data_IF_935486232324
#
_entry.id   IF_935486232324
#
_cell.length_a   1.000
_cell.length_b   1.000
_cell.length_c   1.000
_cell.angle_alpha   90.00
_cell.angle_beta   90.00
_cell.angle_gamma   90.00
#
_symmetry.space_group_name_H-M   'P 1'
#
loop_
_entity.id
_entity.type
_entity.pdbx_description
1 polymer ?
#
# COMPACT_ATOMS: atom_id res chain seq x y z
N UNK A 1 -28.32 -4.20 -25.82
CA UNK A 1 -29.24 -4.49 -24.40
C UNK A 1 -28.75 -3.52 -23.40
N UNK A 2 -29.35 -2.37 -22.93
CA UNK A 2 -28.93 -1.43 -21.85
C UNK A 2 -27.84 -1.71 -21.38
N UNK A 3 -26.72 -0.88 -21.44
CA UNK A 3 -25.63 -0.75 -20.32
C UNK A 3 -25.56 -0.92 -19.10
N UNK A 4 -26.42 -1.68 -18.26
CA UNK A 4 -27.24 -1.72 -16.96
C UNK A 4 -25.65 -2.27 -15.57
N UNK A 5 -25.13 -1.31 -14.97
CA UNK A 5 -24.71 -2.34 -13.62
C UNK A 5 -24.79 -3.42 -13.39
N UNK A 6 -25.98 -4.21 -13.34
CA UNK A 6 -27.05 -5.54 -12.91
C UNK A 6 -26.64 -6.79 -14.45
N UNK A 7 -26.52 -5.66 -15.59
CA UNK A 7 -26.13 -6.45 -16.85
C UNK A 7 -24.41 -6.80 -16.69
N UNK A 8 -24.18 -6.04 -16.73
CA UNK A 8 -22.40 -5.95 -16.77
C UNK A 8 -21.80 -6.78 -15.39
N UNK A 9 -22.42 -7.05 -14.16
CA UNK A 9 -21.91 -7.93 -13.39
C UNK A 9 -22.56 -9.33 -13.76
N UNK A 10 -23.67 -9.76 -13.90
CA UNK A 10 -24.23 -10.97 -14.92
C UNK A 10 -22.62 -11.12 -15.77
N UNK A 11 -21.95 -10.41 -16.56
CA UNK A 11 -21.30 -10.75 -17.58
C UNK A 11 -19.69 -11.50 -16.92
N UNK A 12 -19.93 -10.43 -15.37
CA UNK A 12 -18.64 -10.10 -14.94
C UNK A 12 -18.41 -12.03 -14.30
N UNK A 13 -19.44 -12.26 -13.83
CA UNK A 13 -20.21 -13.71 -13.15
C UNK A 13 -19.22 -14.52 -13.98
N UNK A 14 -20.06 -14.37 -15.06
CA UNK A 14 -19.67 -15.41 -16.29
C UNK A 14 -18.55 -15.93 -16.78
N UNK A 15 -17.49 -14.51 -16.62
CA UNK A 15 -16.37 -14.13 -17.89
C UNK A 15 -15.17 -14.60 -16.73
N UNK A 16 -15.22 -13.74 -15.24
CA UNK A 16 -14.32 -13.20 -14.06
C UNK A 16 -14.35 -14.61 -12.90
N UNK A 17 -13.19 -15.38 -12.68
CA UNK A 17 -13.52 -16.29 -11.69
C UNK A 17 -13.61 -15.86 -10.21
N UNK A 18 -14.59 -16.67 -9.47
CA UNK A 18 -15.27 -16.25 -8.16
C UNK A 18 -13.96 -15.24 -6.84
N UNK A 19 -12.21 -16.07 -7.15
CA UNK A 19 -11.38 -15.48 -7.00
C UNK A 19 -11.29 -14.13 -6.86
N UNK A 20 -11.66 -13.51 -7.99
CA UNK A 20 -11.54 -11.97 -7.99
C UNK A 20 -12.73 -11.41 -7.06
N UNK A 21 -12.43 -11.16 -6.46
CA UNK A 21 -13.61 -10.55 -5.37
C UNK A 21 -14.22 -9.20 -5.87
N UNK A 22 -15.37 -8.61 -5.33
CA UNK A 22 -16.05 -7.23 -5.87
C UNK A 22 -16.33 -6.75 -4.59
N UNK A 23 -16.02 -5.61 -3.93
CA UNK A 23 -16.80 -5.20 -2.79
C UNK A 23 -17.50 -4.51 -3.19
N UNK A 24 -17.83 -3.60 -4.43
CA UNK A 24 -18.97 -2.62 -4.74
C UNK A 24 -19.65 -3.47 -5.78
N UNK A 25 -21.41 -3.53 -6.19
CA UNK A 25 -21.76 -3.89 -6.56
C UNK A 25 -22.35 -2.73 -8.21
N UNK A 26 -21.23 -2.14 -8.62
CA UNK A 26 -20.78 -0.86 -9.12
C UNK A 26 -20.00 -0.92 -10.50
N UNK A 27 -20.04 -0.68 -11.67
CA UNK A 27 -19.45 -0.86 -13.01
C UNK A 27 -19.04 1.12 -13.21
N UNK A 28 -17.93 1.37 -13.03
CA UNK A 28 -17.01 2.21 -13.53
C UNK A 28 -17.22 2.79 -14.91
N UNK A 29 -17.37 3.79 -15.16
CA UNK A 29 -17.44 4.44 -16.53
C UNK A 29 -16.33 4.94 -17.39
N UNK A 30 -16.15 6.40 -16.39
CA UNK A 30 -15.41 7.14 -16.13
C UNK A 30 -15.02 7.86 -15.11
N UNK A 31 -13.72 8.47 -14.59
CA UNK A 31 -13.75 9.14 -13.27
C UNK A 31 -13.06 10.07 -13.75
N UNK A 32 -12.24 11.33 -13.01
CA UNK A 32 -11.60 12.45 -12.73
C UNK A 32 -11.38 12.42 -11.06
N UNK A 33 -10.13 13.69 -11.00
CA UNK A 33 -9.61 13.33 -9.72
C UNK A 33 -10.34 12.34 -9.28
N UNK A 34 -11.33 13.13 -7.96
CA UNK A 34 -12.07 12.06 -6.66
C UNK A 34 -13.00 11.54 -7.26
N UNK A 35 -13.40 11.82 -8.45
CA UNK A 35 -14.90 11.55 -8.67
C UNK A 35 -14.82 10.16 -9.64
N UNK A 36 -15.81 9.28 -9.04
CA UNK A 36 -16.37 8.30 -10.21
C UNK A 36 -17.98 8.65 -10.68
N UNK A 37 -17.73 7.94 -12.11
CA UNK A 37 -18.82 7.93 -12.67
C UNK A 37 -19.11 6.48 -12.95
N UNK A 38 -20.85 5.64 -12.31
CA UNK A 38 -20.75 4.45 -13.26
C UNK A 38 -21.63 4.31 -14.81
N UNK A 39 -21.88 3.15 -15.32
CA UNK A 39 -22.14 3.02 -16.07
C UNK A 39 -24.03 3.35 -16.43
N UNK A 40 -24.43 4.03 -15.22
CA UNK A 40 -25.75 4.19 -15.16
C UNK A 40 -26.15 5.76 -15.08
N UNK A 41 -24.26 6.39 -15.06
CA UNK A 41 -24.66 8.03 -14.87
C UNK A 41 -24.60 8.47 -13.34
N UNK A 42 -24.71 7.63 -12.43
CA UNK A 42 -24.55 7.84 -10.95
C UNK A 42 -22.92 8.39 -10.57
N UNK A 43 -23.13 9.80 -9.75
CA UNK A 43 -21.91 9.85 -9.36
C UNK A 43 -21.44 9.41 -7.94
N UNK A 44 -19.88 8.90 -7.70
CA UNK A 44 -19.89 8.73 -6.36
C UNK A 44 -18.51 9.82 -6.54
N UNK A 45 -18.37 10.11 -5.28
CA UNK A 45 -16.83 10.64 -4.53
C UNK A 45 -15.99 9.33 -3.91
N UNK A 46 -14.86 9.28 -4.26
CA UNK A 46 -14.24 7.98 -4.24
C UNK A 46 -12.90 8.36 -3.10
N UNK A 47 -13.56 7.85 -2.03
CA UNK A 47 -12.35 7.18 -0.79
C UNK A 47 -11.13 6.36 -1.01
N UNK A 48 -11.85 5.52 -1.76
CA UNK A 48 -10.63 4.07 -2.34
C UNK A 48 -9.34 4.74 -3.08
N UNK A 49 -9.68 5.59 -4.09
CA UNK A 49 -8.29 6.22 -4.72
C UNK A 49 -7.73 4.80 -5.48
N UNK A 50 -8.28 3.61 -6.33
CA UNK A 50 -8.08 2.17 -6.86
C UNK A 50 -7.13 1.59 -5.50
N UNK A 51 -7.23 1.33 -4.64
CA UNK A 51 -6.91 1.09 -3.44
C UNK A 51 -4.80 1.89 -2.65
N UNK A 52 -5.08 2.74 -2.56
CA UNK A 52 -3.91 4.02 -2.82
C UNK A 52 -3.42 4.02 -4.05
N UNK A 53 -3.85 3.70 -5.30
CA UNK A 53 -2.96 4.18 -6.51
C UNK A 53 -2.94 5.57 -7.00
N UNK A 54 -4.19 6.00 -6.35
CA UNK A 54 -4.41 7.76 -7.51
C UNK A 54 -3.86 8.59 -6.08
N UNK A 55 -3.10 9.22 -5.89
CA UNK A 55 -2.45 10.44 -4.95
C UNK A 55 -2.66 11.20 -5.79
N UNK A 56 -2.58 11.40 -7.49
CA UNK A 56 -2.66 12.68 -8.01
C UNK A 56 -3.73 12.83 -9.00
N UNK A 57 -4.52 11.62 -8.51
CA UNK A 57 -5.81 11.65 -8.90
C UNK A 57 -6.37 10.62 -10.37
N UNK A 58 -7.71 10.48 -10.44
CA UNK A 58 -7.87 9.51 -12.02
C UNK A 58 -7.75 10.57 -13.03
N UNK A 59 -6.76 10.63 -13.77
CA UNK A 59 -6.70 11.37 -15.10
C UNK A 59 -5.82 12.89 -15.02
N UNK A 60 -5.23 12.84 -13.87
CA UNK A 60 -4.40 13.90 -13.73
C UNK A 60 -3.55 14.40 -15.33
N UNK A 61 -3.85 15.89 -15.52
CA UNK A 61 -4.14 15.96 -17.07
C UNK A 61 -2.15 15.80 -17.41
N UNK A 62 -1.20 16.66 -16.15
CA UNK A 62 0.15 16.33 -16.75
C UNK A 62 0.54 14.65 -17.13
N UNK A 63 -0.15 13.97 -15.96
CA UNK A 63 0.38 12.39 -16.52
C UNK A 63 0.27 11.88 -17.80
N UNK A 64 -1.74 12.13 -18.27
CA UNK A 64 -2.03 11.53 -19.40
C UNK A 64 -1.36 12.75 -20.39
N UNK A 65 -0.76 13.60 -20.59
CA UNK A 65 -0.38 13.98 -21.40
C UNK A 65 1.42 13.30 -22.00
N UNK A 66 2.42 13.21 -20.36
CA UNK A 66 3.46 12.04 -20.70
C UNK A 66 3.31 11.18 -21.34
N UNK A 67 2.15 10.28 -20.69
CA UNK A 67 1.71 9.10 -21.49
C UNK A 67 1.10 9.01 -22.91
N UNK A 68 0.32 10.04 -23.53
CA UNK A 68 0.38 10.01 -24.84
C UNK A 68 1.32 10.44 -25.72
N UNK A 69 2.03 11.73 -25.24
CA UNK A 69 3.56 11.83 -25.68
C UNK A 69 4.51 10.89 -25.88
N UNK A 70 4.35 9.39 -25.02
CA UNK A 70 5.54 8.76 -24.97
C UNK A 70 4.70 7.45 -26.04
N UNK A 71 3.01 7.53 -26.03
CA UNK A 71 2.91 6.55 -26.89
C UNK A 71 3.38 6.59 -28.40
N UNK A 72 3.65 8.19 -28.74
CA UNK A 72 3.79 8.57 -30.06
C UNK A 72 5.39 8.25 -30.30
N UNK A 73 6.12 7.70 -29.00
CA UNK A 73 7.92 7.38 -29.34
C UNK A 73 7.80 6.27 -29.26
N UNK A 74 7.16 5.37 -28.28
CA UNK A 74 7.73 3.94 -28.45
C UNK A 74 6.44 3.15 -27.25
N UNK A 75 6.23 1.84 -27.72
CA UNK A 75 5.24 1.04 -26.85
C UNK A 75 5.87 0.25 -25.93
N UNK A 76 6.84 -0.33 -26.57
CA UNK A 76 7.87 -1.62 -25.68
C UNK A 76 8.76 -2.01 -26.69
N UNK A 77 10.07 -2.19 -25.84
CA UNK A 77 10.84 -2.84 -26.68
C UNK A 77 12.02 -4.18 -25.82
N UNK A 78 11.30 -4.50 -24.36
CA UNK A 78 11.93 -5.16 -23.09
C UNK A 78 13.42 -4.23 -23.38
N UNK A 79 13.28 -3.91 -21.70
CA UNK A 79 14.50 -3.25 -21.19
C UNK A 79 16.04 -3.65 -21.13
N UNK A 80 15.78 -4.90 -21.25
CA UNK A 80 17.03 -5.86 -21.16
C UNK A 80 17.13 -6.01 -22.76
N UNK A 81 16.28 -6.16 -23.67
CA UNK A 81 17.04 -6.23 -25.14
C UNK A 81 17.60 -4.32 -25.74
N UNK A 82 16.29 -3.69 -25.20
CA UNK A 82 17.44 -2.12 -26.14
C UNK A 82 16.39 -1.67 -24.86
N UNK A 83 17.30 -0.45 -24.41
CA UNK A 83 16.80 0.13 -23.04
C UNK A 83 16.38 1.49 -23.56
N UNK A 84 15.91 2.27 -22.91
CA UNK A 84 15.10 3.66 -23.04
C UNK A 84 15.24 4.37 -21.96
N UNK A 85 15.13 5.76 -22.45
CA UNK A 85 15.71 7.12 -21.47
C UNK A 85 14.47 6.93 -20.05
N UNK A 86 13.22 6.63 -20.57
CA UNK A 86 12.57 6.93 -19.16
C UNK A 86 12.74 5.98 -18.12
N UNK A 87 13.45 5.10 -18.47
CA UNK A 87 13.21 3.62 -17.18
C UNK A 87 14.39 4.53 -16.95
N UNK A 88 15.73 4.51 -17.19
CA UNK A 88 16.88 5.16 -16.40
C UNK A 88 16.75 6.70 -15.49
N UNK A 89 15.92 7.56 -16.09
CA UNK A 89 15.38 8.40 -15.90
C UNK A 89 14.85 8.40 -14.38
N UNK A 90 13.92 7.12 -14.33
CA UNK A 90 12.76 7.26 -13.22
C UNK A 90 13.67 6.50 -12.45
N UNK A 91 15.04 5.32 -12.49
CA UNK A 91 15.65 4.95 -11.26
C UNK A 91 16.35 5.85 -10.82
N UNK A 92 16.80 7.10 -11.34
CA UNK A 92 17.39 7.88 -10.74
C UNK A 92 16.67 8.72 -9.85
N UNK A 93 15.31 9.38 -10.28
CA UNK A 93 14.85 10.04 -9.85
C UNK A 93 13.91 9.04 -8.53
N UNK A 94 13.80 7.87 -8.44
CA UNK A 94 13.66 7.26 -7.09
C UNK A 94 14.67 6.82 -6.30
N UNK A 95 16.20 6.56 -6.54
CA UNK A 95 16.80 6.60 -5.78
C UNK A 95 17.52 7.84 -5.42
N UNK A 96 17.19 8.73 -5.73
CA UNK A 96 17.26 10.33 -5.43
C UNK A 96 16.53 10.51 -3.86
N UNK A 97 15.08 10.06 -4.04
CA UNK A 97 14.37 9.88 -2.81
C UNK A 97 13.91 8.79 -1.61
N UNK A 98 15.24 7.69 -2.06
CA UNK A 98 14.89 6.58 -0.78
C UNK A 98 16.25 7.24 0.04
N UNK A 99 15.67 7.38 1.26
CA UNK A 99 16.61 7.46 2.55
C UNK A 99 18.22 6.69 2.50
N UNK A 100 18.88 7.64 3.00
CA UNK A 100 20.50 7.13 2.89
C UNK A 100 21.54 8.38 2.10
N UNK A 101 22.72 8.10 2.69
CA UNK A 101 23.70 8.74 1.94
C UNK A 101 24.75 7.60 1.50
N UNK A 102 24.38 6.75 1.14
CA UNK A 102 25.05 6.10 -0.04
C UNK A 102 24.52 5.69 -1.16
N UNK A 103 25.44 5.15 -2.65
CA UNK A 103 25.22 4.92 -3.80
C UNK A 103 24.09 3.65 -3.99
N UNK A 104 22.86 4.16 -4.91
CA UNK A 104 21.63 3.66 -4.93
C UNK A 104 21.35 2.99 -5.70
N UNK A 105 20.82 1.83 -6.20
CA UNK A 105 20.30 1.47 -7.23
C UNK A 105 18.77 1.12 -7.29
N UNK A 106 18.08 1.02 -8.59
CA UNK A 106 16.39 1.00 -9.11
C UNK A 106 16.41 0.05 -10.03
N UNK A 107 15.64 -1.21 -9.39
CA UNK A 107 14.90 -2.15 -10.59
C UNK A 107 13.79 -1.43 -10.86
N UNK A 108 12.97 -1.89 -11.49
CA UNK A 108 11.67 -1.05 -11.97
C UNK A 108 11.08 -2.46 -12.59
N UNK A 109 9.72 -3.23 -11.37
CA UNK A 109 9.00 -4.27 -12.49
C UNK A 109 7.52 -3.61 -12.34
N UNK A 110 6.56 -4.23 -12.45
CA UNK A 110 5.05 -4.10 -13.04
C UNK A 110 4.11 -3.91 -11.87
N UNK A 111 4.13 -4.99 -10.89
CA UNK A 111 3.69 -5.11 -9.62
C UNK A 111 4.13 -4.89 -8.13
N UNK A 112 3.39 -4.58 -7.29
CA UNK A 112 3.74 -4.41 -5.95
C UNK A 112 4.95 -5.98 -5.29
N UNK A 113 4.04 -6.78 -5.84
CA UNK A 113 4.15 -8.66 -5.42
C UNK A 113 5.42 -8.89 -6.06
N UNK A 114 6.00 -8.73 -7.30
CA UNK A 114 6.66 -8.52 -8.52
C UNK A 114 8.14 -7.92 -7.35
N UNK A 115 7.90 -6.80 -7.26
CA UNK A 115 9.05 -5.73 -5.75
C UNK A 115 9.02 -6.44 -5.21
N UNK A 116 8.49 -7.24 -3.97
CA UNK A 116 8.61 -8.20 -2.88
C UNK A 116 9.00 -9.39 -3.31
N UNK A 117 8.94 -9.70 -4.18
CA UNK A 117 9.61 -10.92 -4.83
C UNK A 117 11.38 -11.01 -4.77
N UNK A 118 11.33 -9.38 -5.50
CA UNK A 118 13.14 -9.38 -5.95
C UNK A 118 13.66 -8.98 -4.82
N UNK A 119 12.97 -8.04 -3.92
CA UNK A 119 13.55 -7.18 -2.73
C UNK A 119 14.28 -8.83 -1.76
N UNK A 120 13.31 -9.75 -1.59
CA UNK A 120 13.71 -10.99 -1.16
C UNK A 120 14.81 -11.70 -1.70
N UNK A 121 14.67 -12.28 -3.16
CA UNK A 121 15.64 -12.31 -4.14
C UNK A 121 16.94 -11.97 -3.82
N UNK A 122 17.09 -10.36 -3.80
CA UNK A 122 18.07 -9.66 -3.69
C UNK A 122 18.60 -9.96 -2.58
N UNK A 123 18.39 -9.77 -1.42
CA UNK A 123 18.18 -9.93 0.26
C UNK A 123 19.44 -11.22 0.34
N UNK A 124 18.38 -12.33 -0.10
CA UNK A 124 18.80 -13.82 -0.13
C UNK A 124 20.44 -13.43 -1.48
N UNK A 125 20.39 -13.17 -1.60
CA UNK A 125 21.89 -13.46 -3.05
C UNK A 125 22.86 -12.67 -2.18
N UNK A 126 22.25 -10.99 -1.88
CA UNK A 126 23.48 -10.44 -1.02
C UNK A 126 24.10 -10.58 0.16
N UNK A 127 22.75 -11.78 1.13
CA UNK A 127 23.65 -12.18 2.37
C UNK A 127 24.11 -13.74 2.27
N UNK A 128 23.50 -14.53 1.64
CA UNK A 128 23.72 -16.08 1.54
C UNK A 128 22.80 -16.58 1.89
N UNK A 129 21.88 -16.27 2.32
CA UNK A 129 20.86 -16.34 3.51
C UNK A 129 19.41 -16.96 3.19
N UNK A 130 19.02 -17.84 3.73
CA UNK A 130 17.36 -18.06 3.01
C UNK A 130 16.02 -17.61 4.03
N UNK A 131 16.47 -17.65 5.26
CA UNK A 131 15.05 -17.13 6.05
C UNK A 131 14.51 -15.40 5.42
N UNK A 132 13.42 -15.20 5.90
CA UNK A 132 12.63 -13.84 6.17
C UNK A 132 11.76 -13.88 7.71
N UNK A 133 12.27 -12.72 7.82
CA UNK A 133 10.95 -12.42 8.97
C UNK A 133 10.14 -11.25 8.43
N UNK A 134 8.75 -11.89 8.67
CA UNK A 134 7.58 -10.80 8.70
C UNK A 134 6.65 -10.65 9.59
N UNK A 135 5.94 -10.35 9.48
CA UNK A 135 4.53 -9.38 10.49
C UNK A 135 3.30 -9.73 10.66
N UNK A 136 2.77 -10.49 11.47
CA UNK A 136 1.22 -10.68 12.08
C UNK A 136 0.53 -9.58 11.25
N UNK A 137 -0.56 -9.96 10.60
CA UNK A 137 -1.69 -8.81 9.63
C UNK A 137 -0.91 -7.87 8.51
N UNK A 138 0.58 -8.77 8.28
CA UNK A 138 1.34 -7.76 6.86
C UNK A 138 0.55 -8.60 5.86
N UNK A 139 0.52 -7.51 4.45
CA UNK A 139 0.43 -8.12 3.26
C UNK A 139 1.05 -7.39 2.13
N UNK A 140 2.16 -8.55 1.71
CA UNK A 140 3.19 -8.19 0.83
C UNK A 140 2.59 -8.51 -0.66
N UNK A 141 1.75 -9.48 -0.98
CA UNK A 141 0.97 -9.46 -2.18
C UNK A 141 0.62 -11.29 -2.09
N UNK A 142 0.44 -11.58 -3.28
CA UNK A 142 -0.19 -12.63 -4.01
C UNK A 142 0.37 -13.93 -4.50
N UNK A 143 1.29 -13.52 -4.98
CA UNK A 143 2.50 -14.39 -5.22
C UNK A 143 2.83 -15.62 -4.63
N UNK A 144 3.81 -16.82 -4.51
CA UNK A 144 3.48 -17.99 -3.70
C UNK A 144 4.47 -17.55 -2.65
N UNK A 145 5.59 -16.98 -2.73
CA UNK A 145 6.35 -16.24 -1.71
C UNK A 145 5.53 -14.64 -0.95
N UNK A 146 5.01 -13.90 -1.92
CA UNK A 146 4.56 -12.68 -0.88
C UNK A 146 3.35 -12.85 -0.38
N UNK A 147 3.04 -14.65 -0.44
CA UNK A 147 1.43 -14.70 -0.10
C UNK A 147 1.91 -15.47 1.10
N UNK A 148 3.05 -15.96 0.81
CA UNK A 148 3.63 -16.79 2.72
C UNK A 148 4.26 -15.71 3.49
N UNK A 149 4.26 -14.47 3.26
CA UNK A 149 4.68 -12.99 3.93
C UNK A 149 3.43 -12.44 4.38
N UNK A 150 2.40 -12.70 3.76
CA UNK A 150 1.09 -12.35 4.39
C UNK A 150 0.58 -12.65 5.26
N UNK A 151 0.16 -11.94 6.26
CA UNK A 151 0.06 -12.47 7.72
C UNK A 151 -1.27 -12.83 8.10
N UNK A 152 -2.19 -13.08 6.98
CA UNK A 152 -3.60 -12.78 6.82
C UNK A 152 -3.83 -14.29 5.92
N UNK A 153 -4.50 -15.03 6.69
CA UNK A 153 -5.25 -16.37 6.26
C UNK A 153 -6.44 -16.25 5.38
N UNK A 154 -7.45 -15.31 5.40
CA UNK A 154 -8.62 -15.21 5.17
C UNK A 154 -8.64 -13.84 4.37
N UNK A 155 -8.96 -13.84 2.93
CA UNK A 155 -9.09 -14.94 2.15
C UNK A 155 -8.07 -15.06 1.29
N UNK A 156 -6.95 -14.62 1.70
CA UNK A 156 -5.67 -14.52 1.08
C UNK A 156 -4.75 -16.13 0.94
N UNK A 157 -4.54 -16.60 1.51
CA UNK A 157 -3.67 -18.08 1.73
C UNK A 157 -5.12 -19.28 2.15
N UNK A 158 -5.62 -19.12 2.48
CA UNK A 158 -6.92 -20.48 2.73
C UNK A 158 -7.31 -21.21 1.21
N UNK A 159 -6.83 -22.25 1.08
CA UNK A 159 -7.01 -23.36 0.14
C UNK A 159 -6.06 -23.66 -0.36
N UNK A 160 -4.84 -22.47 -0.21
CA UNK A 160 -3.66 -22.73 -1.31
C UNK A 160 -2.58 -24.02 -0.97
N UNK A 161 -2.77 -24.40 -0.01
CA UNK A 161 -1.60 -25.35 0.60
C UNK A 161 -0.34 -25.21 0.96
N UNK A 162 0.47 -25.36 0.91
CA UNK A 162 2.14 -25.24 1.82
C UNK A 162 2.85 -24.01 0.71
N UNK A 163 2.65 -22.83 1.73
CA UNK A 163 3.50 -22.09 1.66
C UNK A 163 5.14 -22.44 1.38
N UNK A 164 6.19 -21.71 0.81
CA UNK A 164 7.25 -21.46 0.81
C UNK A 164 8.22 -21.66 1.89
N UNK A 165 9.39 -22.48 2.16
CA UNK A 165 9.91 -22.45 3.64
C UNK A 165 10.84 -21.40 3.99
N UNK A 166 11.14 -21.42 5.39
CA UNK A 166 12.25 -20.00 5.57
C UNK A 166 11.21 -18.86 5.75
N UNK A 167 9.98 -19.00 5.98
CA UNK A 167 9.41 -17.86 6.31
C UNK A 167 9.20 -17.58 8.09
N UNK A 168 9.41 -16.67 8.40
CA UNK A 168 9.19 -16.56 10.19
C UNK A 168 7.68 -15.12 10.62
N UNK A 169 7.25 -15.82 11.39
CA UNK A 169 6.06 -14.72 11.69
C UNK A 169 6.61 -14.18 13.20
N UNK A 170 6.47 -12.62 13.23
CA UNK A 170 6.71 -12.04 14.59
C UNK A 170 5.62 -11.64 14.99
N UNK A 171 5.53 -10.75 15.85
CA UNK A 171 3.71 -9.47 16.49
C UNK A 171 4.42 -8.60 15.66
N UNK A 172 3.40 -8.10 14.93
CA UNK A 172 3.36 -6.47 14.90
C UNK A 172 3.05 -5.90 16.46
N UNK A 173 3.86 -5.02 16.26
CA UNK A 173 3.27 -3.80 17.72
C UNK A 173 1.81 -3.19 17.50
N UNK A 174 0.86 -3.39 18.27
CA UNK A 174 -0.12 -2.87 18.05
C UNK A 174 -0.69 -2.89 20.26
N UNK A 175 -1.07 -1.93 20.22
CA UNK A 175 -1.04 -1.55 22.16
C UNK A 175 -2.91 -1.43 21.52
N UNK A 176 -3.80 -1.23 20.48
CA UNK A 176 -4.86 -1.50 20.86
C UNK A 176 -5.77 -2.59 21.23
N UNK A 177 -4.41 -3.88 20.51
CA UNK A 177 -4.58 -5.24 20.64
C UNK A 177 -3.67 -5.88 21.49
N UNK A 178 -3.02 -5.05 22.05
CA UNK A 178 -2.54 -5.88 23.93
C UNK A 178 -1.21 -6.15 23.51
N UNK A 179 -0.24 -5.68 22.02
CA UNK A 179 0.63 -6.35 21.88
C UNK A 179 1.81 -5.00 21.97
N UNK A 180 2.49 -4.86 23.08
CA UNK A 180 3.58 -4.00 22.88
C UNK A 180 5.02 -3.67 22.23
N UNK A 181 5.66 -2.91 22.02
CA UNK A 181 7.15 -3.18 21.34
C UNK A 181 7.53 -4.19 21.64
N UNK A 182 8.06 -4.06 23.05
CA UNK A 182 8.69 -5.01 23.38
C UNK A 182 8.61 -6.74 23.63
N UNK A 183 7.32 -6.84 23.18
CA UNK A 183 6.41 -8.50 23.07
C UNK A 183 6.62 -8.53 21.43
N UNK A 184 6.67 -7.63 20.74
CA UNK A 184 7.03 -7.39 19.17
C UNK A 184 8.89 -8.07 19.29
N UNK A 185 9.90 -7.17 19.55
CA UNK A 185 11.14 -7.45 19.62
C UNK A 185 11.21 -9.03 20.36
N UNK A 186 10.36 -9.34 21.54
CA UNK A 186 11.17 -10.90 22.08
C UNK A 186 10.51 -11.72 21.39
N UNK A 187 9.44 -11.57 19.99
CA UNK A 187 8.61 -12.19 19.53
C UNK A 187 9.92 -12.72 18.25
N UNK A 188 10.83 -11.27 17.79
CA UNK A 188 11.79 -11.71 16.66
C UNK A 188 13.15 -12.50 17.63
N UNK A 189 12.85 -12.38 19.02
CA UNK A 189 14.24 -13.12 20.03
C UNK A 189 13.89 -14.38 20.05
N UNK A 190 12.53 -14.58 19.55
CA UNK A 190 11.77 -16.15 20.32
C UNK A 190 12.24 -17.16 18.99
N UNK A 191 12.24 -16.23 17.51
CA UNK A 191 12.26 -17.30 16.36
C UNK A 191 13.66 -17.35 16.35
N UNK A 192 14.98 -16.35 16.59
CA UNK A 192 16.40 -16.34 16.73
C UNK A 192 16.49 -17.97 17.71
N UNK A 193 16.16 -18.34 18.66
CA UNK A 193 16.07 -18.99 20.02
C UNK A 193 15.51 -20.61 19.33
N UNK A 194 14.53 -20.56 18.72
CA UNK A 194 13.56 -21.81 18.28
C UNK A 194 13.26 -21.92 16.79
N UNK A 195 14.01 -21.06 16.25
CA UNK A 195 13.29 -21.63 14.70
C UNK A 195 14.23 -21.33 13.76
N UNK A 196 14.93 -20.92 13.87
CA UNK A 196 16.02 -19.83 12.92
C UNK A 196 17.38 -19.36 13.75
N UNK A 197 18.67 -19.73 13.39
CA UNK A 197 19.67 -18.37 13.85
C UNK A 197 19.69 -17.39 12.74
N UNK A 198 20.02 -16.17 13.65
CA UNK A 198 20.08 -14.96 13.33
C UNK A 198 20.96 -15.18 11.74
N UNK A 199 21.70 -15.81 12.07
CA UNK A 199 22.50 -16.27 10.60
C UNK A 199 22.42 -16.89 8.79
N UNK A 200 20.83 -17.35 9.49
CA UNK A 200 20.19 -18.19 8.73
C UNK A 200 19.05 -17.02 8.16
N UNK A 201 18.91 -15.74 8.78
CA UNK A 201 17.80 -15.06 8.37
C UNK A 201 18.56 -14.00 7.05
N UNK A 202 18.27 -13.98 6.26
CA UNK A 202 18.66 -12.70 5.09
C UNK A 202 17.84 -11.57 5.38
N UNK A 203 16.43 -11.07 5.78
CA UNK A 203 16.04 -10.13 5.86
C UNK A 203 14.82 -10.03 6.92
N UNK A 204 14.56 -9.05 7.34
CA UNK A 204 12.80 -8.77 7.92
C UNK A 204 12.52 -7.64 7.19
N UNK A 205 11.19 -7.89 6.26
CA UNK A 205 9.94 -6.95 5.33
C UNK A 205 9.39 -6.66 6.89
N UNK A 206 8.96 -5.15 6.37
CA UNK A 206 7.87 -4.52 7.54
C UNK A 206 7.21 -3.44 6.25
N UNK A 207 6.06 -3.41 6.57
CA UNK A 207 5.29 -2.27 5.99
C UNK A 207 5.55 -0.70 7.37
N UNK A 208 6.13 0.16 6.77
CA UNK A 208 6.03 0.99 7.95
C UNK A 208 4.35 2.04 8.51
N UNK A 209 3.68 1.59 7.76
CA UNK A 209 1.85 1.75 8.35
C UNK A 209 1.87 0.40 7.75
N UNK A 210 1.20 -0.40 8.31
CA UNK A 210 0.06 -1.95 7.38
C UNK A 210 -1.00 -1.26 7.22
N UNK A 211 -0.72 -2.07 5.30
CA UNK A 211 -1.68 -1.34 4.98
C UNK A 211 -3.49 -2.28 5.09
N UNK A 212 -3.39 -3.51 4.66
CA UNK A 212 -4.27 -4.49 4.88
C UNK A 212 -4.56 -4.98 6.26
N UNK A 213 -3.67 -5.06 7.39
CA UNK A 213 -3.86 -4.98 8.65
C UNK A 213 -4.48 -4.37 9.82
N UNK A 214 -4.58 -3.14 8.77
CA UNK A 214 -5.60 -1.98 9.90
C UNK A 214 -4.89 -0.75 9.84
N UNK A 215 -3.74 -0.46 9.24
CA UNK A 215 -3.48 1.17 9.60
C UNK A 215 -2.83 1.28 10.19
N UNK A 216 -2.08 0.33 11.36
CA UNK A 216 -1.23 0.11 12.17
C UNK A 216 0.41 0.81 11.92
N UNK A 217 -0.05 2.11 12.41
CA UNK A 217 1.37 2.79 12.14
C UNK A 217 2.86 2.38 13.04
N UNK A 218 3.58 1.97 12.53
CA UNK A 218 4.66 1.62 13.74
C UNK A 218 5.42 2.93 13.95
N UNK A 219 5.72 2.74 15.30
CA UNK A 219 6.51 3.97 16.08
C UNK A 219 7.70 4.00 15.61
N UNK A 220 8.43 5.46 15.89
CA UNK A 220 9.71 6.00 15.37
C UNK A 220 10.40 4.77 16.39
N UNK A 221 9.79 4.65 17.53
CA UNK A 221 11.05 3.79 18.46
C UNK A 221 10.80 2.07 17.70
N UNK A 222 10.15 1.58 17.62
CA UNK A 222 10.09 0.49 17.39
C UNK A 222 10.52 0.39 16.19
N UNK A 223 10.69 1.21 15.02
CA UNK A 223 11.23 1.21 14.11
C UNK A 223 13.00 1.24 14.37
N UNK A 224 13.25 2.11 14.83
CA UNK A 224 14.49 2.18 15.20
C UNK A 224 15.79 1.07 16.39
N UNK A 225 14.24 0.21 16.94
CA UNK A 225 14.73 -0.88 17.31
C UNK A 225 14.92 -2.09 16.12
N UNK A 226 14.48 -1.77 16.15
CA UNK A 226 13.91 -2.93 14.89
C UNK A 226 15.33 -2.83 14.31
N UNK A 227 15.93 -1.69 13.57
CA UNK A 227 17.10 -1.44 12.44
C UNK A 227 18.14 -2.09 13.42
N UNK A 228 17.77 -1.17 14.69
CA UNK A 228 19.48 -1.49 15.02
C UNK A 228 19.59 -3.15 15.69
N UNK A 229 18.27 -4.39 15.58
CA UNK A 229 18.10 -5.81 15.79
C UNK A 229 18.98 -6.16 13.96
N UNK A 230 18.65 -5.77 13.27
CA UNK A 230 19.24 -6.12 12.10
C UNK A 230 20.62 -5.42 11.78
N UNK A 231 21.44 -4.84 12.18
CA UNK A 231 22.52 -4.40 12.14
C UNK A 231 23.52 -5.02 12.84
N UNK A 232 23.03 -5.13 14.07
CA UNK A 232 23.43 -6.33 14.86
C UNK A 232 23.95 -7.61 14.77
N UNK A 233 23.04 -8.16 13.95
CA UNK A 233 22.70 -9.54 12.93
C UNK A 233 23.29 -9.89 11.84
N UNK A 234 23.21 -8.21 11.40
CA UNK A 234 23.80 -8.65 9.83
C UNK A 234 22.34 -8.66 9.04
N UNK A 235 21.13 -8.67 9.52
CA UNK A 235 20.19 -9.11 8.70
C UNK A 235 20.02 -7.76 8.33
N UNK A 236 19.34 -8.19 6.69
CA UNK A 236 18.66 -6.75 5.98
C UNK A 236 17.46 -6.42 6.28
N UNK A 237 16.84 -5.06 6.26
CA UNK A 237 16.01 -4.54 6.99
C UNK A 237 15.30 -4.33 4.93
N UNK A 238 14.04 -4.65 5.05
CA UNK A 238 12.99 -4.27 3.62
C UNK A 238 12.08 -3.40 4.42
N UNK A 239 12.21 -2.02 3.95
CA UNK A 239 10.62 -1.34 3.77
C UNK A 239 10.09 -1.76 2.81
N UNK A 240 8.82 -2.31 2.90
CA UNK A 240 7.42 -2.24 2.32
C UNK A 240 6.89 -1.07 2.16
N UNK A 241 6.96 -0.37 1.21
CA UNK A 241 6.53 1.23 0.72
C UNK A 241 5.57 0.96 0.00
N UNK A 242 5.01 -0.49 -0.55
CA UNK A 242 4.28 -0.17 -1.51
C UNK A 242 2.90 0.79 -1.47
N UNK A 243 2.35 0.86 -0.10
CA UNK A 243 1.06 1.48 -0.10
C UNK A 243 1.50 3.05 0.90
N UNK A 244 2.70 2.77 1.27
CA UNK A 244 2.89 3.91 2.08
C UNK A 244 3.74 4.99 1.51
N UNK A 245 4.36 4.71 0.29
CA UNK A 245 4.92 5.28 -0.33
C UNK A 245 4.67 6.39 -1.13
N UNK A 246 5.13 7.26 -2.00
CA UNK A 246 4.81 8.08 -2.83
C UNK A 246 3.73 9.03 -2.54
N UNK A 247 4.35 9.75 -1.19
CA UNK A 247 3.60 11.11 -0.85
C UNK A 247 2.05 10.19 0.35
N UNK A 248 1.82 9.13 0.20
CA UNK A 248 0.46 8.81 1.08
C UNK A 248 0.34 9.13 2.13
N UNK A 249 1.69 9.57 3.32
CA UNK A 249 1.79 9.56 4.46
C UNK A 249 2.46 10.75 4.66
N UNK A 250 2.54 11.76 3.45
CA UNK A 250 3.18 13.10 4.11
C UNK A 250 4.49 13.14 4.13
N UNK A 251 5.44 12.29 3.48
CA UNK A 251 6.56 12.26 3.40
C UNK A 251 6.33 11.27 1.54
N UNK A 252 8.05 11.51 1.17
CA UNK A 252 8.04 10.66 -0.21
C UNK A 252 7.69 9.21 0.00
N UNK A 253 9.00 8.72 1.64
CA UNK A 253 8.61 7.28 1.80
C UNK A 253 8.16 7.41 3.31
N UNK A 254 7.44 6.93 3.90
CA UNK A 254 7.52 6.82 5.18
C UNK A 254 8.24 6.96 6.42
N UNK A 255 9.30 5.89 6.26
CA UNK A 255 10.48 5.78 6.44
C UNK A 255 11.04 6.97 7.19
N UNK A 256 10.86 8.12 6.29
CA UNK A 256 12.09 9.49 6.39
C UNK A 256 11.28 10.03 7.62
N UNK A 257 9.59 9.74 8.07
CA UNK A 257 9.07 10.30 9.46
C UNK A 257 9.50 9.53 10.54
N UNK A 258 9.80 7.87 10.35
CA UNK A 258 10.15 6.83 11.46
C UNK A 258 11.68 7.09 11.39
N UNK A 259 12.65 7.77 11.04
CA UNK A 259 14.10 8.42 11.44
C UNK A 259 14.67 6.87 10.98
N UNK A 260 14.55 6.03 10.06
CA UNK A 260 15.45 4.49 10.05
C UNK A 260 15.63 4.81 8.08
N UNK A 261 16.62 4.37 8.05
CA UNK A 261 17.23 4.20 6.88
C UNK A 261 17.07 2.35 6.60
N UNK A 262 16.10 1.86 5.46
CA UNK A 262 16.06 0.38 4.76
C UNK A 262 17.66 -0.04 4.42
N UNK A 263 17.73 -0.61 4.27
CA UNK A 263 18.75 -1.50 3.08
C UNK A 263 17.74 -1.50 1.60
N UNK A 264 16.73 -1.76 1.66
CA UNK A 264 16.32 -2.12 0.34
C UNK A 264 14.64 -1.59 0.56
N UNK A 265 14.04 -0.89 -0.47
CA UNK A 265 12.61 -0.21 -0.17
C UNK A 265 11.83 -0.81 -1.27
N UNK A 266 10.50 -1.14 -1.06
CA UNK A 266 9.91 -1.65 -2.38
C UNK A 266 8.72 -0.52 -2.47
N UNK A 267 8.41 -0.21 -3.79
CA UNK A 267 7.59 1.27 -4.23
C UNK A 267 6.28 0.15 -5.03
N UNK A 268 5.42 1.01 -5.17
CA UNK A 268 4.07 0.40 -6.63
C UNK A 268 3.19 1.28 -6.06
N UNK A 269 1.78 1.07 -6.49
CA UNK A 269 0.55 2.08 -6.41
C UNK A 269 0.71 3.36 -7.11
N UNK A 270 0.86 3.96 -6.13
CA UNK A 270 0.75 5.83 -6.50
C UNK A 270 1.53 6.01 -7.35
N UNK A 271 3.13 5.64 -7.20
CA UNK A 271 4.36 6.29 -7.90
C UNK A 271 3.77 6.29 -9.51
N UNK A 272 2.60 5.26 -9.83
CA UNK A 272 3.00 5.05 -11.12
C UNK A 272 1.14 6.12 -12.13
N UNK A 273 0.64 6.34 -11.03
CA UNK A 273 -0.85 7.66 -11.10
C UNK A 273 -1.39 6.57 -12.28
N UNK A 274 -2.07 5.38 -11.56
CA UNK A 274 -2.97 4.56 -12.33
C UNK A 274 -2.03 3.66 -13.54
N UNK A 275 -0.86 3.72 -13.72
CA UNK A 275 -0.22 2.97 -14.44
C UNK A 275 0.61 1.76 -13.77
N UNK A 276 0.56 0.62 -14.44
CA UNK A 276 1.49 -0.24 -13.82
C UNK A 276 2.62 -0.15 -13.67
N UNK A 277 3.14 0.09 -12.50
CA UNK A 277 4.60 0.11 -12.14
C UNK A 277 4.63 -0.10 -10.79
N UNK A 278 6.41 -0.65 -10.58
CA UNK A 278 6.90 -0.80 -9.25
C UNK A 278 7.98 -1.61 -9.25
N UNK A 279 8.89 -1.38 -8.15
CA UNK A 279 10.21 -1.50 -8.16
C UNK A 279 10.85 -1.89 -6.80
N UNK A 280 12.11 -1.84 -7.10
CA UNK A 280 12.84 -2.15 -5.38
C UNK A 280 14.25 -1.11 -5.63
N UNK A 281 14.11 -0.58 -4.73
CA UNK A 281 15.43 0.59 -4.28
C UNK A 281 16.46 0.13 -3.57
N UNK A 282 17.21 0.26 -3.43
CA UNK A 282 18.70 0.31 -1.71
C UNK A 282 19.99 0.36 -2.44
N UNK A 283 20.58 -0.12 -1.51
CA UNK A 283 22.09 0.43 -1.37
C UNK A 283 22.69 -0.65 -2.69
N UNK A 284 23.52 0.00 -3.53
CA UNK A 284 23.92 -0.40 -4.91
C UNK A 284 24.72 -1.68 -4.51
N UNK A 285 25.81 -2.28 -3.64
CA UNK A 285 26.56 -3.20 -3.49
C UNK A 285 25.34 -3.89 -2.92
N UNK A 286 24.09 -4.27 -2.92
CA UNK A 286 23.19 -5.36 -2.31
C UNK A 286 22.41 -5.45 -3.70
N UNK A 287 21.60 -4.38 -4.40
CA UNK A 287 21.33 -4.59 -5.55
C UNK A 287 22.04 -5.42 -6.62
N UNK A 288 23.30 -4.95 -6.87
CA UNK A 288 24.49 -5.54 -7.54
C UNK A 288 25.02 -7.19 -7.31
N UNK A 289 24.06 -7.92 -6.06
CA UNK A 289 24.44 -9.10 -5.76
C UNK A 289 23.99 -10.21 -6.44
N UNK A 290 23.12 -9.81 -7.54
CA UNK A 290 22.62 -11.11 -8.37
C UNK A 290 23.31 -10.55 -10.05
N UNK A 291 23.54 -11.82 -10.07
CA UNK A 291 24.51 -12.06 -11.74
C UNK A 291 23.19 -10.88 -12.94
N UNK A 292 23.95 -10.49 -13.91
CA UNK A 292 23.14 -10.30 -15.09
C UNK A 292 22.30 -11.22 -15.39
N UNK A 293 21.47 -10.97 -15.57
CA UNK A 293 20.23 -11.63 -16.27
C UNK A 293 19.22 -11.94 -15.15
N UNK A 294 19.81 -11.98 -13.86
CA UNK A 294 18.87 -12.89 -12.80
C UNK A 294 17.79 -11.83 -12.46
N UNK A 295 17.49 -10.79 -12.68
CA UNK A 295 16.55 -9.86 -12.11
C UNK A 295 15.93 -9.16 -13.86
N UNK A 296 14.95 -8.82 -13.68
CA UNK A 296 13.89 -8.42 -14.61
C UNK A 296 12.24 -8.58 -14.98
N UNK A 297 11.88 -8.51 -16.17
CA UNK A 297 10.37 -8.85 -16.47
C UNK A 297 10.84 -8.37 -18.06
N UNK A 298 9.60 -9.15 -19.30
CA UNK A 298 9.46 -8.64 -20.46
C UNK A 298 8.75 -7.33 -20.11
N UNK A 299 7.80 -6.92 -19.54
CA UNK A 299 7.20 -5.57 -19.52
C UNK A 299 8.06 -4.87 -17.82
N UNK A 300 9.11 -5.53 -17.24
CA UNK A 300 9.16 -4.60 -16.22
C UNK A 300 9.86 -2.89 -16.73
N UNK A 301 9.03 -1.81 -16.04
CA UNK A 301 9.59 -0.63 -16.20
C UNK A 301 8.82 -0.34 -17.71
N UNK A 302 7.64 -0.53 -17.86
CA UNK A 302 7.34 -0.32 -19.23
C UNK A 302 7.55 1.30 -19.66
N UNK A 303 7.84 1.55 -21.26
CA UNK A 303 8.05 2.85 -20.73
C UNK A 303 7.00 3.89 -21.06
N UNK A 304 5.86 3.60 -21.32
CA UNK A 304 4.62 4.21 -21.18
C UNK A 304 4.53 4.48 -19.24
N UNK A 305 5.02 3.55 -18.42
CA UNK A 305 4.04 3.72 -16.81
C UNK A 305 5.49 4.44 -16.36
N UNK A 306 6.83 4.30 -16.89
CA UNK A 306 7.84 5.17 -16.66
C UNK A 306 7.45 6.91 -16.80
N UNK A 307 6.95 6.93 -18.12
CA UNK A 307 6.85 8.04 -18.58
C UNK A 307 5.72 8.78 -17.39
N UNK A 308 4.51 8.07 -17.37
CA UNK A 308 4.06 7.88 -16.19
C UNK A 308 4.14 8.66 -14.80
N UNK A 309 5.37 7.56 -13.97
CA UNK A 309 5.47 7.89 -12.85
C UNK A 309 6.45 8.95 -12.96
N UNK A 310 7.28 9.23 -14.03
CA UNK A 310 7.98 10.57 -13.99
C UNK A 310 7.35 12.22 -13.76
N UNK A 311 5.75 11.76 -14.63
CA UNK A 311 5.23 13.03 -14.57
C UNK A 311 4.58 12.99 -13.46
N UNK A 312 4.52 12.09 -12.81
CA UNK A 312 3.75 11.89 -11.02
C UNK A 312 4.54 12.79 -9.90
N UNK A 313 6.41 12.22 -10.17
CA UNK A 313 6.80 13.05 -9.17
C UNK A 313 7.51 13.98 -9.95
N UNK A 314 6.92 14.66 -10.67
CA UNK A 314 6.98 16.51 -10.83
C UNK A 314 5.31 16.69 -10.85
N UNK A 315 4.18 16.41 -10.55
CA UNK A 315 3.39 16.73 -9.91
C UNK A 315 3.62 16.70 -8.71
N UNK A 316 4.07 16.15 -7.75
CA UNK A 316 4.22 15.98 -6.44
C UNK A 316 5.09 17.06 -6.03
N UNK A 317 5.91 17.65 -6.89
CA UNK A 317 6.77 19.01 -6.07
C UNK A 317 6.28 20.07 -6.72
N UNK A 318 5.47 20.20 -7.77
CA UNK A 318 4.80 21.26 -8.29
C UNK A 318 3.59 21.50 -7.84
N UNK A 319 2.50 21.07 -7.22
CA UNK A 319 1.53 21.23 -6.79
C UNK A 319 1.44 20.92 -5.40
N UNK A 320 2.73 20.77 -4.47
CA UNK A 320 3.09 20.29 -2.95
C UNK A 320 2.41 19.36 -2.86
N UNK A 321 2.13 17.85 -2.98
CA UNK A 321 1.50 17.44 -2.51
C UNK A 321 1.97 16.33 -1.60
N UNK A 322 3.05 16.54 -1.15
CA UNK A 322 3.38 15.94 0.51
C UNK A 322 2.82 16.60 1.40
N UNK A 323 3.01 18.33 1.16
CA UNK A 323 2.05 18.93 2.12
C UNK A 323 0.90 19.22 2.23
N UNK A 324 0.12 18.83 0.80
CA UNK A 324 -1.42 18.48 1.01
C UNK A 324 -1.72 17.44 1.42
N UNK A 325 -0.85 16.41 1.31
CA UNK A 325 -1.30 14.92 1.59
C UNK A 325 -1.52 15.43 3.50
N UNK A 326 -0.64 15.99 3.98
CA UNK A 326 -0.61 16.24 5.61
C UNK A 326 -1.83 16.92 5.69
N UNK A 327 -2.10 18.07 5.01
CA UNK A 327 -3.18 18.70 5.38
C UNK A 327 -4.26 18.26 5.63
N UNK A 328 -4.60 17.14 4.13
CA UNK A 328 -5.99 16.64 4.01
C UNK A 328 -5.89 15.19 5.51
N UNK A 329 -4.91 14.71 5.62
CA UNK A 329 -4.90 13.89 6.73
C UNK A 329 -5.24 14.17 7.72
N UNK A 330 -4.40 15.64 8.39
CA UNK A 330 -5.40 16.07 9.79
C UNK A 330 -6.51 16.95 9.41
N UNK A 331 -7.11 17.27 8.21
CA UNK A 331 -8.33 17.81 8.05
C UNK A 331 -9.25 16.10 8.33
N UNK A 332 -9.43 15.23 7.76
CA UNK A 332 -9.86 13.88 7.52
C UNK A 332 -9.90 13.47 9.38
N UNK A 333 -8.85 13.62 10.06
CA UNK A 333 -8.90 13.12 11.73
C UNK A 333 -9.34 14.09 12.40
N UNK A 334 -9.46 14.95 12.00
CA UNK A 334 -10.18 16.27 13.42
C UNK A 334 -11.65 15.39 12.80
N UNK A 335 -12.64 15.09 11.28
CA UNK A 335 -13.82 15.23 11.17
C UNK A 335 -14.33 13.83 11.69
N UNK A 336 -13.01 12.97 11.61
CA UNK A 336 -13.47 11.35 12.13
C UNK A 336 -13.38 11.94 13.73
N UNK A 337 -12.53 12.70 14.66
CA UNK A 337 -12.74 12.83 15.79
C UNK A 337 -14.25 13.64 16.22
N UNK A 338 -14.96 14.38 15.41
CA UNK A 338 -15.86 14.96 15.65
C UNK A 338 -17.16 13.59 15.51
N UNK A 339 -16.82 13.01 14.56
CA UNK A 339 -17.59 11.92 14.57
C UNK A 339 -17.72 10.65 15.73
N UNK A 340 -16.22 10.34 16.08
CA UNK A 340 -15.66 9.76 17.21
C UNK A 340 -16.60 9.80 18.65
N UNK A 341 -16.75 11.67 18.68
CA UNK A 341 -17.27 12.30 20.13
C UNK A 341 -18.66 11.97 20.32
N UNK A 342 -19.46 11.38 18.99
CA UNK A 342 -20.56 11.39 18.98
C UNK A 342 -21.31 9.56 18.80
N UNK A 343 -20.53 9.15 18.84
CA UNK A 343 -20.34 7.42 18.35
C UNK A 343 -19.53 6.52 19.16
N UNK A 344 -19.44 6.42 20.16
CA UNK A 344 -18.60 5.84 20.99
C UNK A 344 -18.41 3.91 20.06
N UNK A 345 -18.83 3.84 19.44
CA UNK A 345 -18.37 2.21 18.51
C UNK A 345 -17.19 3.05 17.60
N UNK A 346 -16.69 3.77 17.50
CA UNK A 346 -15.42 4.44 16.98
C UNK A 346 -13.91 3.99 17.82
N UNK A 347 -13.81 3.35 18.30
CA UNK A 347 -12.75 2.91 19.27
C UNK A 347 -11.05 4.12 19.04
N UNK A 348 -11.05 4.27 17.84
CA UNK A 348 -9.43 4.54 17.92
C UNK A 348 -9.99 5.06 16.14
N UNK A 349 -9.27 6.55 15.83
CA UNK A 349 -8.69 6.87 14.89
C UNK A 349 -7.16 7.52 14.84
N UNK A 350 -6.79 6.66 13.83
CA UNK A 350 -4.97 6.92 13.46
C UNK A 350 -4.43 7.60 11.95
N UNK A 351 -3.26 7.12 11.81
CA UNK A 351 -2.74 7.32 10.50
C UNK A 351 -1.63 8.40 10.35
N UNK A 352 -0.99 8.31 9.64
CA UNK A 352 -0.14 9.21 9.07
C UNK A 352 -0.59 10.23 7.13
N UNK A 353 -0.20 11.68 7.63
CA UNK A 353 -0.96 11.80 6.29
C UNK A 353 -2.13 11.99 5.62
N UNK A 354 -2.25 11.69 4.59
CA UNK A 354 -3.61 11.02 4.16
C UNK A 354 -4.22 9.84 4.74
N UNK A 355 -2.80 8.49 4.99
CA UNK A 355 -3.47 7.36 5.10
C UNK A 355 -3.83 7.61 6.63
N UNK A 356 -5.33 7.32 6.60
CA UNK A 356 -6.40 7.49 7.69
C UNK A 356 -7.26 6.42 8.04
N UNK A 357 -7.56 6.03 9.22
CA UNK A 357 -8.39 5.05 9.35
C UNK A 357 -9.33 5.02 10.68
N UNK A 358 -10.16 4.35 11.00
CA UNK A 358 -10.99 4.14 12.14
C UNK A 358 -11.26 3.00 12.38
N UNK A 359 -11.11 2.51 13.69
CA UNK A 359 -11.59 1.17 13.86
C UNK A 359 -12.96 1.33 15.32
N UNK A 360 -13.94 0.01 14.84
CA UNK A 360 -14.78 -0.37 15.35
C UNK A 360 -15.04 -1.28 16.42
N UNK A 361 -15.79 -1.00 17.12
CA UNK A 361 -16.37 -1.70 18.69
C UNK A 361 -17.58 -1.86 18.98
N UNK A 362 -17.70 -3.13 18.88
CA UNK A 362 -19.76 -2.80 19.77
C UNK A 362 -19.32 -2.31 21.39
N UNK A 363 -19.89 -1.52 20.95
CA UNK A 363 -20.45 -0.80 22.17
C UNK A 363 -18.94 -0.47 22.86
N UNK A 364 -18.18 0.05 22.35
CA UNK A 364 -16.76 0.95 22.64
C UNK A 364 -15.72 -0.37 23.52
N UNK A 365 -16.17 -1.41 23.33
CA UNK A 365 -15.20 -2.62 23.47
C UNK A 365 -14.65 -2.84 22.70
N UNK A 366 -13.15 -2.95 22.82
CA UNK A 366 -12.21 -3.13 22.20
C UNK A 366 -11.68 -4.41 22.41
N UNK A 367 -12.43 -5.29 23.00
CA UNK A 367 -12.01 -6.52 22.92
C UNK A 367 -13.80 -7.14 21.50
N UNK A 368 -14.29 -6.81 21.04
CA UNK A 368 -15.29 -6.96 20.42
C UNK A 368 -15.38 -6.42 19.08
N UNK A 369 -14.68 -7.03 18.23
CA UNK A 369 -14.75 -5.96 16.83
C UNK A 369 -16.04 -5.80 15.92
N UNK A 370 -16.37 -4.30 15.43
CA UNK A 370 -18.06 -4.57 15.22
C UNK A 370 -17.79 -4.66 13.41
N UNK A 371 -16.99 -6.05 13.08
CA UNK A 371 -17.27 -5.91 11.33
C UNK A 371 -18.38 -6.20 10.56
N UNK A 372 -19.83 -6.91 11.25
CA UNK A 372 -21.43 -6.03 10.75
C UNK A 372 -21.13 -4.82 10.48
N UNK A 373 -21.08 -3.97 11.31
CA UNK A 373 -21.55 -2.36 11.15
C UNK A 373 -20.62 -1.72 9.93
N UNK A 374 -19.34 -2.20 10.05
CA UNK A 374 -18.42 -1.33 9.21
C UNK A 374 -18.80 -2.13 8.03
N UNK A 375 -19.85 -3.54 7.58
CA UNK A 375 -19.71 -4.04 6.66
C UNK A 375 -21.28 -2.79 6.01
N UNK A 376 -22.11 -3.08 6.91
CA UNK A 376 -23.50 -2.10 6.99
C UNK A 376 -22.74 -0.42 6.23
N UNK A 377 -22.03 0.47 7.52
CA UNK A 377 -21.64 1.92 6.96
C UNK A 377 -21.08 1.73 5.50
N UNK A 378 -20.00 0.55 5.05
CA UNK A 378 -19.40 0.96 3.77
C UNK A 378 -20.30 0.55 2.29
N UNK A 379 -21.95 0.01 2.80
CA UNK A 379 -22.64 -0.11 1.94
C UNK A 379 -23.60 0.79 1.98
N UNK A 380 -23.77 1.30 3.30
CA UNK A 380 -24.96 2.73 2.75
C UNK A 380 -24.34 4.33 2.53
N UNK A 381 -22.74 3.95 2.35
CA UNK A 381 -21.87 5.02 2.18
C UNK A 381 -21.90 5.20 0.48
N UNK A 382 -22.18 4.16 0.12
CA UNK A 382 -22.07 3.92 -1.55
C UNK A 382 -23.48 4.33 -1.99
N UNK A 383 -24.60 3.76 -1.42
CA UNK A 383 -25.75 4.63 -1.79
C UNK A 383 -26.14 5.84 -1.80
N UNK A 384 -25.34 6.62 -0.63
CA UNK A 384 -25.22 7.97 -0.73
C UNK A 384 -24.34 8.36 -1.30
N UNK A 385 -23.47 7.84 -2.33
CA UNK A 385 -22.65 8.44 -3.49
C UNK A 385 -21.23 8.56 -3.01
N UNK A 386 -21.04 7.70 -1.87
CA UNK A 386 -19.54 7.77 -1.50
C UNK A 386 -19.29 6.15 -1.22
N UNK A 387 -17.50 6.04 -2.03
CA UNK A 387 -16.89 4.59 -2.26
C UNK A 387 -15.91 4.60 -0.93
N UNK A 388 -16.06 3.59 -0.04
CA UNK A 388 -15.42 3.62 1.20
C UNK A 388 -14.58 2.04 0.99
N UNK A 389 -13.61 1.54 1.61
CA UNK A 389 -13.07 0.70 1.72
C UNK A 389 -12.65 0.07 3.19
N UNK A 390 -13.24 -1.23 3.84
CA UNK A 390 -12.57 -1.61 4.95
C UNK A 390 -11.50 -2.63 5.16
N UNK A 391 -10.53 -2.77 6.08
CA UNK A 391 -9.86 -3.90 6.33
C UNK A 391 -9.46 -4.66 7.55
N UNK A 392 -8.37 -4.40 7.99
CA UNK A 392 -8.00 -4.87 9.70
C UNK A 392 -8.17 -6.39 9.22
N UNK A 393 -7.94 -7.13 10.65
CA UNK A 393 -7.76 -8.46 10.52
C UNK A 393 -8.70 -8.97 10.87
N UNK A 394 -9.74 -8.27 12.13
CA UNK A 394 -11.32 -8.64 12.29
C UNK A 394 -12.24 -7.94 11.30
N UNK A 395 -11.73 -7.11 10.10
CA UNK A 395 -12.22 -6.52 9.29
C UNK A 395 -13.66 -5.49 9.93
N UNK A 396 -13.04 -4.71 11.20
CA UNK A 396 -13.52 -3.89 11.81
C UNK A 396 -12.97 -2.29 11.29
N UNK A 397 -12.57 -2.36 10.73
CA UNK A 397 -11.43 -0.78 10.11
C UNK A 397 -12.20 -0.29 8.78
N UNK A 398 -12.35 0.95 8.99
CA UNK A 398 -12.68 1.58 7.70
C UNK A 398 -11.55 2.36 7.47
N UNK A 399 -10.94 2.19 6.28
CA UNK A 399 -9.58 2.98 5.94
C UNK A 399 -10.28 4.13 4.75
N UNK A 400 -9.40 4.97 4.67
CA UNK A 400 -9.30 6.54 3.68
C UNK A 400 -8.28 6.85 3.06
N UNK A 401 -8.28 6.40 1.51
CA UNK A 401 -7.36 6.29 0.61
C UNK A 401 -8.43 7.47 -0.69
N UNK A 402 -8.61 8.39 -0.62
CA UNK A 402 -9.08 9.55 -1.44
C UNK A 402 -7.47 9.68 -2.50
N UNK A 403 -7.64 10.35 -3.72
CA UNK A 403 -6.69 11.18 -3.97
C UNK A 403 -6.09 12.12 -3.03
N UNK A 404 -5.04 12.32 -2.67
CA UNK A 404 -4.44 13.65 -2.09
C UNK A 404 -5.22 14.92 -3.12
N UNK A 405 -4.87 15.10 -4.20
CA UNK A 405 -5.90 16.49 -4.94
C UNK A 405 -7.03 16.56 -5.04
N UNK A 406 -7.57 15.57 -3.72
CA UNK A 406 -9.56 16.03 -3.64
C UNK A 406 -9.40 17.31 -3.47
N UNK A 407 -10.29 18.05 -3.61
CA UNK A 407 -10.71 19.28 -3.32
C UNK A 407 -11.49 19.12 -1.81
N UNK A 408 -11.77 20.44 -1.27
CA UNK A 408 -11.94 20.19 0.16
C UNK A 408 -13.45 20.28 -0.01
N UNK A 409 -14.22 20.71 -0.38
CA UNK A 409 -15.47 20.52 -0.60
C UNK A 409 -15.78 19.16 -0.98
N UNK A 410 -15.30 18.26 -1.72
CA UNK A 410 -15.18 17.14 -1.64
C UNK A 410 -15.16 15.97 -0.74
N UNK A 411 -14.04 16.71 0.09
CA UNK A 411 -13.54 15.92 1.42
C UNK A 411 -14.84 16.23 2.61
N UNK A 412 -15.50 17.46 2.84
CA UNK A 412 -16.22 17.89 3.51
C UNK A 412 -17.29 16.85 3.19
N UNK A 413 -17.54 16.62 2.11
CA UNK A 413 -18.99 16.60 1.74
C UNK A 413 -19.10 14.75 1.63
N UNK A 414 -17.83 14.42 1.66
CA UNK A 414 -17.44 12.75 1.81
C UNK A 414 -18.03 12.56 3.47
N UNK A 415 -17.24 13.49 4.47
CA UNK A 415 -17.07 13.12 6.07
C UNK A 415 -18.73 13.08 6.79
N UNK A 416 -19.31 14.19 5.68
CA UNK A 416 -20.82 14.64 5.94
C UNK A 416 -21.57 13.39 5.45
N UNK A 417 -21.70 12.63 4.62
CA UNK A 417 -22.02 11.57 4.17
C UNK A 417 -21.68 10.30 5.39
N UNK A 418 -20.45 10.36 5.20
CA UNK A 418 -20.13 9.34 6.62
C UNK A 418 -20.35 9.60 8.12
N UNK A 419 -20.96 10.65 8.56
CA UNK A 419 -21.38 11.30 9.68
C UNK A 419 -23.03 10.65 9.94
N UNK A 420 -24.00 10.87 8.65
CA UNK A 420 -24.72 10.50 8.12
C UNK A 420 -25.12 9.26 8.61
N UNK A 421 -24.11 8.09 8.13
CA UNK A 421 -24.31 6.80 7.81
C UNK A 421 -24.29 6.34 9.48
N UNK A 422 -22.97 7.10 9.96
CA UNK A 422 -23.00 6.68 11.56
C UNK A 422 -24.47 7.11 12.38
N UNK A 423 -24.84 8.25 12.20
CA UNK A 423 -26.13 8.52 13.12
C UNK A 423 -27.81 7.57 12.42
N UNK A 424 -27.44 6.98 11.37
CA UNK A 424 -28.16 6.14 10.58
C UNK A 424 -28.32 4.65 11.44
N UNK A 425 -26.90 4.28 11.72
CA UNK A 425 -26.62 2.71 12.06
C UNK A 425 -26.03 2.20 13.28
N UNK A 426 -25.17 3.48 13.83
CA UNK A 426 -24.62 3.44 15.27
C UNK A 426 -24.88 3.61 16.27
#
# INVERSE_FOLDING_TARGET
MSKTNESLLKRRQAAVPRGVGQIHPVVAERAENSTVWDVEGREYIDFAGGIAVLNTGHLHPKVIAAVQEQLGKLSHTCFQVLAYEPYIELAEEIAKRVPGDFPKKTLLVTSGSEAVENAVKIARAATGRAGVIAFTGAYHGRTMMTLGLTGKVVPYSAGMGLMPGGIFRALVPCELHGVSEDDSIASIERIFKNDAQPQDIAAIIIEPVQGEGGFYVNSKSFMQRLRALCDQHGILLIADEVQTGAGRTGTFFATEQLGIVPDLTTFAKSVGGGFPISGVAGKAEIMDAIAPGGLGGTYAGSPIACAAALAVLKVFEEEKLLERSQAVGERLKAGLREIQAKHKVIGDVRGLGSMVAIELFEGGDTHKPAAELVSKIVVRAREKGLILLSCGTYYNVIRFLMPVTIPDAQLEKGLAILAECFDELA
#
